data_IF_655603639049
#
_entry.id   IF_655603639049
#
_cell.length_a   1.000
_cell.length_b   1.000
_cell.length_c   1.000
_cell.angle_alpha   90.00
_cell.angle_beta   90.00
_cell.angle_gamma   90.00
#
_symmetry.space_group_name_H-M   'P 1'
#
loop_
_entity.id
_entity.type
_entity.pdbx_description
1 polymer ?
#
# COMPACT_ATOMS: atom_id res chain seq x y z
N UNK A 1 2.03 15.90 -24.01
CA UNK A 1 2.78 14.74 -23.79
C UNK A 1 3.07 14.19 -22.42
N UNK A 2 2.57 13.33 -22.26
CA UNK A 2 2.95 12.69 -20.63
C UNK A 2 4.75 12.16 -20.57
N UNK A 3 5.02 13.08 -19.68
CA UNK A 3 6.55 12.68 -19.45
C UNK A 3 6.83 11.18 -19.30
N UNK A 4 7.14 10.53 -20.01
CA UNK A 4 8.16 9.14 -19.96
C UNK A 4 8.85 9.27 -18.77
N UNK A 5 8.67 8.83 -17.22
CA UNK A 5 9.33 8.01 -16.33
C UNK A 5 10.45 6.93 -16.33
N UNK A 6 11.42 6.94 -16.63
CA UNK A 6 12.24 6.35 -16.58
C UNK A 6 12.78 5.74 -14.92
N UNK A 7 12.31 4.45 -15.22
CA UNK A 7 12.87 3.80 -13.88
C UNK A 7 13.74 2.69 -14.05
N UNK A 8 15.26 2.62 -13.31
CA UNK A 8 16.68 2.25 -13.21
C UNK A 8 16.24 0.98 -12.68
N UNK A 9 16.88 -0.41 -12.44
CA UNK A 9 16.54 -0.75 -12.00
C UNK A 9 17.55 -1.06 -10.99
N UNK A 10 16.94 -1.87 -9.92
CA UNK A 10 17.68 -2.07 -8.32
C UNK A 10 17.07 -0.77 -7.23
N UNK A 11 16.72 0.50 -7.85
CA UNK A 11 16.40 1.55 -7.52
C UNK A 11 14.99 1.53 -7.15
N UNK A 12 14.85 2.44 -5.69
CA UNK A 12 13.37 2.51 -5.23
C UNK A 12 12.26 3.35 -5.35
N UNK A 13 11.42 3.24 -5.67
CA UNK A 13 10.32 4.33 -5.85
C UNK A 13 9.33 3.60 -5.22
N UNK A 14 8.64 5.44 -4.18
CA UNK A 14 7.45 5.85 -3.73
C UNK A 14 6.86 6.01 -4.72
N UNK A 15 5.73 4.94 -4.99
CA UNK A 15 4.42 4.75 -5.37
C UNK A 15 3.15 4.79 -4.88
N UNK A 16 1.81 5.88 -5.76
CA UNK A 16 0.84 5.82 -4.49
C UNK A 16 -0.08 6.80 -5.52
N UNK A 17 -1.37 6.16 -5.22
CA UNK A 17 -2.76 6.83 -5.73
C UNK A 17 -3.56 6.89 -4.78
N UNK A 18 -4.95 7.70 -5.41
CA UNK A 18 -6.01 8.39 -4.52
C UNK A 18 -7.44 7.94 -5.36
N UNK A 19 -8.23 7.37 -4.56
CA UNK A 19 -9.89 7.86 -5.45
C UNK A 19 -10.01 9.11 -5.37
N UNK A 20 -10.85 9.29 -6.92
CA UNK A 20 -11.45 10.32 -7.11
C UNK A 20 -12.41 10.88 -5.88
N UNK A 21 -12.28 12.16 -5.99
CA UNK A 21 -13.29 13.17 -4.74
C UNK A 21 -12.42 12.03 -3.12
N UNK A 22 -11.15 11.56 -3.49
CA UNK A 22 -11.11 11.23 -1.78
C UNK A 22 -11.95 10.34 -1.59
N UNK A 23 -12.58 9.17 -2.22
CA UNK A 23 -13.49 8.61 -2.13
C UNK A 23 -13.19 7.20 -1.77
N UNK A 24 -13.64 6.31 -0.72
CA UNK A 24 -13.71 4.87 -0.56
C UNK A 24 -13.28 4.13 -1.68
N UNK A 25 -11.98 3.36 -1.86
CA UNK A 25 -11.43 2.14 -2.77
C UNK A 25 -11.99 1.04 -2.10
N UNK A 26 -11.95 0.56 -0.85
CA UNK A 26 -12.28 -0.23 0.22
C UNK A 26 -13.52 -0.46 0.55
N UNK A 27 -14.75 -0.73 -0.06
CA UNK A 27 -16.14 -0.41 0.85
C UNK A 27 -16.85 -1.82 1.65
N UNK A 28 -15.74 -2.76 0.97
CA UNK A 28 -15.66 -3.88 1.83
C UNK A 28 -14.66 -4.96 2.10
N UNK A 29 -14.67 -6.05 2.88
CA UNK A 29 -13.14 -6.67 2.77
C UNK A 29 -13.01 -6.98 1.68
N UNK A 30 -14.04 -7.94 0.50
CA UNK A 30 -13.43 -8.36 -0.57
C UNK A 30 -12.59 -7.27 -1.73
N UNK A 31 -13.26 -6.29 -1.37
CA UNK A 31 -12.61 -5.22 -2.20
C UNK A 31 -10.96 -4.89 -1.81
N UNK A 32 -10.72 -5.16 -0.67
CA UNK A 32 -9.02 -4.84 -0.15
C UNK A 32 -8.68 -6.08 -0.45
N UNK A 33 -9.62 -7.62 -0.46
CA UNK A 33 -8.81 -8.77 -0.65
C UNK A 33 -8.15 -8.53 -2.33
N UNK A 34 -9.37 -8.20 -3.06
CA UNK A 34 -9.31 -8.06 -4.27
C UNK A 34 -8.15 -7.32 -5.27
N UNK A 35 -7.81 -5.88 -4.52
CA UNK A 35 -6.87 -5.15 -4.59
C UNK A 35 -5.39 -6.21 -3.72
N UNK A 36 -5.09 -6.46 -3.05
CA UNK A 36 -3.92 -7.27 -2.79
C UNK A 36 -3.72 -8.44 -3.51
N UNK A 37 -4.59 -9.51 -3.75
CA UNK A 37 -4.37 -10.13 -4.48
C UNK A 37 -4.32 -9.73 -6.50
N UNK A 38 -4.64 -8.28 -6.15
CA UNK A 38 -4.36 -8.00 -7.69
C UNK A 38 -2.65 -7.55 -7.71
N UNK A 39 -2.22 -7.22 -6.81
CA UNK A 39 -0.63 -7.09 -6.51
C UNK A 39 0.16 -8.16 -6.81
N UNK A 40 -0.51 -9.53 -6.30
CA UNK A 40 0.12 -10.34 -6.43
C UNK A 40 0.18 -11.05 -8.11
N UNK A 41 -1.11 -11.02 -8.75
CA UNK A 41 -1.07 -11.57 -9.70
C UNK A 41 -1.11 -11.02 -11.10
N UNK A 42 -1.27 -9.59 -10.89
CA UNK A 42 -0.73 -8.45 -11.86
C UNK A 42 0.78 -8.84 -11.93
N UNK A 43 2.00 -9.15 -10.75
CA UNK A 43 2.91 -8.84 -10.75
C UNK A 43 3.67 -10.06 -11.88
N UNK A 44 3.83 -10.03 -12.88
CA UNK A 44 4.20 -10.90 -13.78
C UNK A 44 4.47 -10.83 -15.19
N UNK A 45 5.51 -11.03 -15.72
CA UNK A 45 5.76 -10.66 -16.94
C UNK A 45 4.67 -10.87 -18.17
N UNK A 46 4.19 -12.24 -17.83
CA UNK A 46 3.25 -12.67 -18.77
C UNK A 46 1.82 -12.26 -18.28
N UNK A 47 1.00 -11.55 -19.00
CA UNK A 47 -0.37 -11.58 -18.99
C UNK A 47 -1.28 -12.50 -18.46
N UNK A 48 -1.83 -12.26 -17.32
CA UNK A 48 -2.63 -13.49 -16.73
C UNK A 48 -3.94 -13.10 -17.38
N UNK A 49 -3.75 -12.35 -18.03
CA UNK A 49 -5.64 -12.34 -18.81
C UNK A 49 -6.48 -12.32 -17.06
N UNK A 50 -7.88 -13.00 -17.24
CA UNK A 50 -8.72 -12.80 -16.27
C UNK A 50 -8.29 -13.40 -14.98
N UNK A 51 -8.02 -12.92 -13.75
CA UNK A 51 -8.38 -13.41 -12.45
C UNK A 51 -9.55 -14.31 -12.30
N UNK A 52 -10.37 -14.28 -12.53
CA UNK A 52 -11.72 -15.36 -12.36
C UNK A 52 -11.45 -16.70 -13.29
N UNK A 53 -10.66 -16.34 -14.71
CA UNK A 53 -10.21 -17.38 -15.67
C UNK A 53 -9.52 -18.48 -14.92
N UNK A 54 -8.26 -18.03 -14.72
CA UNK A 54 -7.15 -18.05 -14.22
C UNK A 54 -6.80 -19.00 -12.48
N UNK A 55 -7.53 -19.73 -12.31
CA UNK A 55 -7.59 -20.31 -10.87
C UNK A 55 -6.30 -21.33 -10.67
N UNK A 56 -5.48 -21.53 -11.60
CA UNK A 56 -4.60 -22.87 -11.74
C UNK A 56 -3.29 -21.70 -11.31
N UNK A 57 -3.23 -20.57 -12.06
CA UNK A 57 -1.94 -19.67 -11.31
C UNK A 57 -1.41 -19.37 -9.45
N UNK A 58 -2.56 -19.80 -9.44
CA UNK A 58 -2.39 -19.58 -7.69
C UNK A 58 -1.80 -20.26 -7.30
N UNK A 59 -1.23 -21.31 -7.94
CA UNK A 59 -0.74 -22.99 -7.27
C UNK A 59 0.52 -22.84 -7.60
N UNK A 60 0.74 -21.80 -8.65
CA UNK A 60 2.37 -21.66 -8.71
C UNK A 60 2.90 -20.61 -7.84
N UNK A 61 1.78 -19.68 -7.35
CA UNK A 61 2.72 -18.86 -6.58
C UNK A 61 2.50 -19.23 -4.87
N UNK A 62 1.75 -19.89 -4.74
CA UNK A 62 1.80 -20.96 -3.25
C UNK A 62 2.93 -21.46 -2.48
N UNK A 63 3.85 -21.96 -3.45
CA UNK A 63 4.84 -22.90 -3.38
C UNK A 63 6.19 -21.92 -3.08
N UNK A 64 5.90 -20.79 -3.69
CA UNK A 64 7.47 -20.30 -3.43
C UNK A 64 8.02 -19.36 -2.29
N UNK A 65 8.12 -20.71 -1.38
CA UNK A 65 8.31 -20.25 0.10
C UNK A 65 10.02 -20.44 -0.06
N UNK A 66 10.79 -20.77 -1.50
CA UNK A 66 12.16 -20.88 -1.02
C UNK A 66 12.64 -20.54 -1.97
N UNK A 67 13.85 -20.01 -1.92
CA UNK A 67 15.00 -19.24 -2.71
C UNK A 67 15.06 -19.82 -3.75
N UNK A 68 15.20 -18.22 -4.85
CA UNK A 68 15.37 -18.44 -6.16
C UNK A 68 16.32 -19.48 -6.42
N UNK A 69 15.67 -20.24 -6.96
CA UNK A 69 16.11 -21.70 -7.92
C UNK A 69 16.55 -21.10 -9.12
N UNK A 70 17.45 -21.40 -9.81
CA UNK A 70 17.41 -20.85 -11.66
C UNK A 70 16.65 -20.72 -12.34
N UNK A 71 14.88 -21.22 -11.96
CA UNK A 71 13.98 -20.37 -12.67
C UNK A 71 13.49 -18.68 -13.06
N UNK A 72 13.99 -18.61 -14.19
CA UNK A 72 13.93 -16.84 -14.40
C UNK A 72 12.78 -16.61 -13.48
N UNK A 73 13.13 -15.06 -12.63
CA UNK A 73 11.98 -14.53 -11.58
C UNK A 73 11.43 -13.78 -13.07
N UNK A 74 9.64 -14.23 -12.78
CA UNK A 74 8.86 -13.67 -13.70
C UNK A 74 8.05 -12.51 -13.64
N UNK A 75 8.67 -11.61 -12.58
CA UNK A 75 7.91 -10.64 -11.94
C UNK A 75 8.35 -9.43 -12.32
N UNK A 76 7.85 -8.53 -12.44
CA UNK A 76 7.67 -7.36 -12.88
C UNK A 76 8.73 -6.19 -12.30
N UNK A 77 7.81 -6.00 -10.58
CA UNK A 77 8.47 -5.60 -9.85
C UNK A 77 8.86 -6.23 -8.34
N UNK A 78 9.74 -6.04 -7.58
CA UNK A 78 10.02 -6.34 -6.07
C UNK A 78 8.89 -5.73 -5.26
N UNK A 79 8.60 -6.26 -4.35
CA UNK A 79 7.68 -5.07 -3.28
C UNK A 79 8.50 -4.75 -2.49
N UNK A 80 8.71 -3.91 -1.83
CA UNK A 80 9.47 -3.48 -0.68
C UNK A 80 8.56 -3.41 0.76
N UNK A 81 7.48 -2.36 0.28
CA UNK A 81 6.58 -2.26 1.16
C UNK A 81 5.11 -1.81 0.68
N UNK A 82 4.10 -1.92 1.59
CA UNK A 82 2.50 -1.62 0.60
C UNK A 82 1.68 -0.83 2.20
N UNK A 83 0.80 -0.14 2.06
CA UNK A 83 -0.16 0.39 2.62
C UNK A 83 -1.11 0.28 1.64
N UNK A 84 -2.44 -0.17 2.02
CA UNK A 84 -3.62 -0.29 1.54
C UNK A 84 -4.60 0.57 2.44
N UNK A 85 -4.53 1.73 2.16
CA UNK A 85 -5.52 2.41 3.44
C UNK A 85 -7.41 2.48 2.45
N UNK A 86 -8.73 3.15 2.90
CA UNK A 86 -9.77 3.04 2.81
C UNK A 86 -9.95 4.03 1.42
N UNK A 87 -8.71 4.96 0.80
CA UNK A 87 -9.47 5.47 0.18
C UNK A 87 -7.87 5.95 -0.44
N UNK A 88 -6.93 5.31 -0.55
CA UNK A 88 -5.51 5.59 -1.11
C UNK A 88 -4.70 4.24 -0.82
N UNK A 89 -3.75 4.05 -1.47
CA UNK A 89 -2.48 3.10 -1.43
C UNK A 89 -1.66 3.71 -1.47
N UNK A 90 -0.28 3.18 -1.06
CA UNK A 90 1.13 3.57 -0.96
C UNK A 90 2.03 1.93 -1.13
N UNK A 91 3.06 2.06 -2.01
CA UNK A 91 3.92 1.08 -2.12
C UNK A 91 5.03 1.39 -2.58
N UNK A 92 6.25 0.74 -2.05
CA UNK A 92 7.52 0.94 -2.50
C UNK A 92 8.10 -0.38 -3.10
N UNK A 93 8.43 0.44 -4.15
CA UNK A 93 8.99 -0.94 -5.71
C UNK A 93 10.41 -0.74 -5.95
N UNK A 94 10.60 -1.81 -6.73
CA UNK A 94 11.63 -1.76 -7.56
C UNK A 94 11.64 -2.50 -8.99
N UNK A 95 12.07 -2.01 -10.09
CA UNK A 95 12.09 -2.78 -11.15
C UNK A 95 12.76 -3.86 -11.22
N UNK A 96 12.43 -5.31 -11.65
CA UNK A 96 12.53 -5.95 -12.46
C UNK A 96 12.96 -5.88 -13.64
N UNK A 97 12.23 -5.68 -14.13
CA UNK A 97 12.80 -5.09 -15.59
C UNK A 97 12.41 -3.79 -16.23
N UNK A 98 12.52 -3.99 -17.41
CA UNK A 98 12.36 -2.54 -17.80
C UNK A 98 11.03 -1.72 -18.22
N UNK A 99 10.35 -0.46 -17.86
CA UNK A 99 9.09 -0.32 -17.39
C UNK A 99 8.26 -1.23 -16.45
N UNK A 100 8.77 -2.25 -15.81
CA UNK A 100 8.09 -2.61 -15.13
C UNK A 100 7.22 -2.19 -14.11
N UNK A 101 7.56 -0.94 -13.19
CA UNK A 101 6.45 -0.32 -12.20
C UNK A 101 5.59 0.04 -13.33
N UNK A 102 5.75 0.66 -14.52
CA UNK A 102 4.81 1.16 -15.53
C UNK A 102 3.60 0.32 -15.58
N UNK A 103 4.08 -1.21 -16.01
CA UNK A 103 2.88 -1.86 -16.57
C UNK A 103 2.94 -2.73 -15.35
N UNK A 104 3.18 -2.87 -14.15
CA UNK A 104 2.80 -3.05 -13.26
C UNK A 104 1.73 -2.79 -12.65
N UNK A 105 1.81 -1.10 -12.50
CA UNK A 105 0.59 -0.05 -12.13
C UNK A 105 -0.47 0.07 -13.42
N UNK A 106 -0.14 -0.07 -14.26
CA UNK A 106 -1.22 0.42 -15.57
C UNK A 106 -1.99 -1.17 -14.97
N UNK A 107 -2.15 -2.51 -15.12
CA UNK A 107 -2.54 -3.82 -14.71
C UNK A 107 -3.43 -3.79 -13.53
N UNK A 108 -2.25 -3.12 -11.88
CA UNK A 108 -3.22 -3.30 -11.22
C UNK A 108 -4.38 -2.56 -10.88
N UNK A 109 -3.94 -0.77 -11.68
CA UNK A 109 -4.71 -0.07 -11.34
C UNK A 109 -6.49 0.06 -12.63
N UNK A 110 -6.28 -0.27 -13.72
CA UNK A 110 -6.80 -0.96 -14.74
C UNK A 110 -7.53 -1.75 -14.48
N UNK A 111 -7.09 -2.70 -13.78
CA UNK A 111 -8.25 -4.24 -13.58
C UNK A 111 -8.58 -4.18 -11.96
N UNK A 112 -8.24 -3.31 -11.20
CA UNK A 112 -8.81 -3.07 -9.92
C UNK A 112 -10.20 -2.53 -10.31
N UNK A 113 -9.99 -1.13 -11.17
CA UNK A 113 -10.89 -0.30 -11.50
C UNK A 113 -12.22 -0.97 -12.38
N UNK A 114 -11.76 -2.09 -13.23
CA UNK A 114 -12.96 -2.57 -13.84
C UNK A 114 -13.81 -3.08 -12.71
N UNK A 115 -13.28 -4.12 -11.76
CA UNK A 115 -13.91 -4.83 -11.07
C UNK A 115 -14.51 -4.01 -10.31
N UNK A 116 -14.28 -2.69 -9.67
CA UNK A 116 -14.56 -2.14 -8.24
C UNK A 116 -15.96 -1.38 -8.78
N UNK A 117 -15.98 -0.69 -10.55
CA UNK A 117 -16.87 -0.53 -11.35
C UNK A 117 -18.05 -1.50 -11.80
N UNK A 118 -17.31 -2.43 -12.47
CA UNK A 118 -18.37 -3.86 -12.19
C UNK A 118 -19.28 -3.78 -10.57
N UNK A 119 -18.62 -4.43 -9.71
CA UNK A 119 -19.27 -4.77 -8.55
C UNK A 119 -20.19 -3.43 -8.06
N UNK A 120 -20.16 -2.35 -7.88
CA UNK A 120 -20.22 -1.20 -7.63
C UNK A 120 -21.38 -0.62 -8.42
N UNK A 121 -21.77 -1.12 -9.90
CA UNK A 121 -22.43 -0.77 -10.86
C UNK A 121 -22.10 1.39 -11.23
N UNK A 122 -20.93 0.85 -11.39
CA UNK A 122 -20.29 2.32 -11.59
C UNK A 122 -19.38 2.80 -13.23
N UNK A 123 -19.54 3.83 -13.63
CA UNK A 123 -18.40 4.38 -14.89
C UNK A 123 -17.48 5.25 -14.48
N UNK A 124 -16.38 5.45 -15.31
CA UNK A 124 -15.28 6.30 -15.01
C UNK A 124 -14.81 5.94 -13.93
N UNK A 125 -13.20 6.84 -14.08
CA UNK A 125 -12.31 6.58 -13.10
C UNK A 125 -12.40 6.66 -11.75
N UNK A 126 -11.51 5.07 -11.15
CA UNK A 126 -11.68 5.22 -9.64
C UNK A 126 -10.69 5.96 -9.12
N UNK A 127 -9.17 6.17 -9.88
CA UNK A 127 -8.73 7.08 -9.26
C UNK A 127 -8.24 8.38 -9.82
N UNK A 128 -7.48 8.29 -9.03
CA UNK A 128 -7.43 10.23 -9.25
C UNK A 128 -5.71 10.95 -10.48
N UNK A 129 -5.99 10.64 -11.78
CA UNK A 129 -5.47 10.08 -12.76
C UNK A 129 -4.58 9.03 -12.95
N UNK A 130 -3.12 9.38 -13.65
CA UNK A 130 -1.63 8.72 -13.61
C UNK A 130 -1.32 8.34 -12.30
N UNK A 131 -0.66 7.01 -11.45
CA UNK A 131 -0.13 7.23 -9.99
C UNK A 131 0.68 8.22 -10.30
N UNK A 132 0.90 8.27 -8.85
CA UNK A 132 2.69 9.23 -8.57
C UNK A 132 3.74 8.40 -8.52
N UNK A 133 4.76 8.69 -9.18
CA UNK A 133 5.98 8.30 -8.14
C UNK A 133 7.32 9.33 -7.86
N UNK A 134 7.77 9.02 -7.09
CA UNK A 134 8.72 9.81 -6.17
C UNK A 134 10.42 8.72 -6.30
N UNK A 135 11.52 9.12 -6.62
CA UNK A 135 12.57 8.78 -6.49
C UNK A 135 12.65 8.02 -5.22
N UNK A 136 13.60 7.44 -4.62
CA UNK A 136 14.24 7.18 -3.15
C UNK A 136 15.60 7.03 -3.25
N UNK A 137 16.24 8.72 -2.94
CA UNK A 137 17.61 8.76 -3.52
C UNK A 137 18.36 7.73 -2.10
N UNK A 138 18.35 7.73 -1.09
CA UNK A 138 19.07 6.93 0.00
C UNK A 138 18.33 6.24 0.56
N UNK A 139 19.23 4.73 1.40
CA UNK A 139 18.75 3.70 2.31
C UNK A 139 18.30 4.81 3.75
N UNK A 140 18.54 6.02 4.13
CA UNK A 140 17.95 6.57 5.35
C UNK A 140 16.57 7.00 4.77
N UNK A 141 16.31 7.85 3.64
CA UNK A 141 14.80 7.81 3.10
C UNK A 141 14.21 6.78 3.07
N UNK A 142 14.61 5.09 2.23
CA UNK A 142 13.81 4.25 2.21
C UNK A 142 12.98 3.75 3.80
N UNK A 143 14.63 3.51 4.47
CA UNK A 143 14.10 3.29 5.70
C UNK A 143 12.91 3.83 6.37
N UNK A 144 13.21 5.43 6.69
CA UNK A 144 11.98 6.19 7.31
C UNK A 144 11.16 5.84 6.31
N UNK A 145 10.62 6.19 4.71
CA UNK A 145 9.87 6.00 4.07
C UNK A 145 8.63 4.72 4.49
N UNK A 146 9.14 3.20 4.91
CA UNK A 146 8.63 2.23 4.54
C UNK A 146 8.26 2.00 6.42
N UNK A 147 8.38 2.97 7.41
CA UNK A 147 7.90 3.10 8.52
C UNK A 147 6.69 3.95 8.37
N UNK A 148 6.89 4.97 7.35
CA UNK A 148 5.62 6.20 7.28
C UNK A 148 4.38 5.20 6.50
N UNK A 149 5.10 4.53 5.90
CA UNK A 149 3.63 3.63 4.72
C UNK A 149 2.92 1.86 5.93
N UNK A 150 4.00 1.71 6.61
CA UNK A 150 3.42 0.52 7.08
C UNK A 150 2.60 1.64 8.01
N UNK A 151 2.66 2.61 8.91
CA UNK A 151 1.99 3.33 10.09
C UNK A 151 1.31 4.09 9.14
N UNK A 152 0.85 3.90 8.01
CA UNK A 152 0.31 5.20 7.32
C UNK A 152 -1.40 5.30 7.86
N UNK A 153 -1.86 4.02 7.94
CA UNK A 153 -3.17 4.19 8.49
C UNK A 153 -3.25 4.96 10.07
N UNK A 154 -2.53 4.63 10.92
CA UNK A 154 -2.33 5.22 11.93
C UNK A 154 -1.74 6.84 12.58
N UNK A 155 -1.11 7.21 10.74
CA UNK A 155 -0.72 8.24 11.14
C UNK A 155 -1.77 9.48 10.61
N UNK A 156 -3.32 8.82 9.96
CA UNK A 156 -3.99 9.25 9.45
C UNK A 156 -5.32 9.34 10.32
N UNK A 157 -5.28 10.24 11.67
CA UNK A 157 -6.87 9.93 12.34
C UNK A 157 -8.10 10.23 11.71
N UNK A 158 -8.14 10.84 10.33
CA UNK A 158 -9.22 11.02 10.00
C UNK A 158 -10.03 10.09 9.56
N UNK A 159 -9.41 8.83 9.08
CA UNK A 159 -10.12 7.93 9.25
C UNK A 159 -11.26 7.40 10.64
N UNK A 160 -10.50 7.70 11.94
CA UNK A 160 -11.32 7.21 13.34
C UNK A 160 -12.50 8.08 13.10
N UNK A 161 -12.96 9.35 12.43
CA UNK A 161 -13.82 10.09 12.50
C UNK A 161 -15.26 9.81 12.14
N UNK A 162 -14.92 8.89 10.46
CA UNK A 162 -16.18 8.53 9.63
C UNK A 162 -16.91 8.03 9.96
N UNK A 163 -17.98 8.23 10.19
CA UNK A 163 -19.64 8.28 10.05
C UNK A 163 -20.18 7.32 9.10
N UNK A 164 -20.87 6.14 8.93
CA UNK A 164 -22.02 5.70 8.05
C UNK A 164 -23.53 6.99 7.84
N UNK A 165 -24.16 6.10 7.14
CA UNK A 165 -25.29 6.98 6.74
C UNK A 165 -26.75 6.98 8.10
N UNK A 166 -25.75 6.15 9.08
CA UNK A 166 -26.89 6.52 10.37
C UNK A 166 -26.43 6.99 11.15
N UNK A 167 -25.08 7.75 11.22
CA UNK A 167 -24.48 8.53 12.12
C UNK A 167 -23.59 7.84 13.01
N UNK A 168 -23.10 6.43 12.68
CA UNK A 168 -22.96 5.15 13.55
C UNK A 168 -21.17 5.48 12.78
N UNK A 169 -19.72 4.38 13.79
CA UNK A 169 -18.46 4.56 13.19
C UNK A 169 -18.55 4.04 11.97
N UNK A 170 -18.39 4.44 11.08
CA UNK A 170 -18.03 3.51 10.00
C UNK A 170 -16.84 2.36 9.54
N UNK A 171 -16.78 1.30 9.36
CA UNK A 171 -16.21 0.18 9.71
C UNK A 171 -15.53 0.54 8.34
N UNK A 172 -14.31 0.61 8.28
CA UNK A 172 -12.88 0.75 7.35
C UNK A 172 -11.60 -0.67 7.67
N UNK A 173 -11.77 -0.77 5.87
CA UNK A 173 -10.51 -1.76 5.65
C UNK A 173 -9.71 -1.30 5.16
N UNK A 174 -7.81 -1.89 5.77
CA UNK A 174 -6.75 -1.15 5.40
C UNK A 174 -6.02 -2.74 5.95
N UNK A 175 -4.91 -2.40 4.77
CA UNK A 175 -3.84 -3.62 5.28
C UNK A 175 -2.45 -2.85 5.09
N UNK A 176 -1.42 -3.16 5.65
CA UNK A 176 -0.10 -3.12 5.46
C UNK A 176 1.00 -3.85 5.75
N UNK A 177 2.30 -3.56 5.02
CA UNK A 177 3.37 -4.75 5.08
C UNK A 177 3.94 -4.85 6.74
N UNK A 178 3.16 -4.13 7.70
CA UNK A 178 3.70 -4.08 9.00
C UNK A 178 3.42 -5.89 9.30
N UNK A 179 2.68 -6.33 9.21
CA UNK A 179 2.76 -7.62 9.58
C UNK A 179 3.65 -8.70 9.32
N UNK A 180 3.75 -8.37 8.13
CA UNK A 180 5.14 -9.25 7.45
C UNK A 180 6.38 -8.82 7.83
N UNK A 181 6.85 -7.64 7.68
CA UNK A 181 8.34 -6.50 8.64
C UNK A 181 8.42 -7.18 10.81
N UNK A 182 7.18 -7.03 10.91
CA UNK A 182 7.25 -7.70 12.91
C UNK A 182 7.03 -8.98 12.78
N UNK A 183 7.14 -10.20 11.72
CA UNK A 183 6.94 -11.66 12.20
C UNK A 183 5.59 -11.35 13.47
N UNK A 184 4.54 -10.54 12.99
CA UNK A 184 3.16 -10.70 14.13
C UNK A 184 2.61 -11.73 13.49
N UNK A 185 2.50 -12.79 14.80
CA UNK A 185 1.46 -13.71 14.85
C UNK A 185 -0.08 -12.93 15.23
N UNK A 186 -0.78 -13.26 14.36
CA UNK A 186 -2.34 -12.81 14.46
C UNK A 186 -2.42 -13.50 16.44
N UNK A 187 -2.43 -12.15 16.98
CA UNK A 187 -3.06 -11.71 18.85
C UNK A 187 -4.37 -11.83 18.29
N UNK A 188 -5.32 -12.43 18.49
CA UNK A 188 -6.86 -11.77 18.37
C UNK A 188 -6.63 -11.04 19.67
N UNK A 189 -6.63 -9.59 19.03
CA UNK A 189 -6.44 -8.66 19.94
C UNK A 189 -5.19 -8.17 20.90
N UNK A 190 -4.88 -6.88 20.92
CA UNK A 190 -5.21 -5.68 20.94
C UNK A 190 -4.35 -4.58 20.09
N UNK A 191 -4.41 -4.21 18.87
CA UNK A 191 -3.94 -2.58 18.82
C UNK A 191 -5.26 -2.59 17.41
N UNK A 192 -6.35 -2.13 17.82
CA UNK A 192 -7.12 -2.07 16.86
C UNK A 192 -8.32 -3.05 16.84
N UNK A 193 -9.37 -3.13 17.87
CA UNK A 193 -10.10 -4.13 17.61
C UNK A 193 -11.17 -3.60 16.63
N UNK A 194 -11.83 -4.95 16.09
CA UNK A 194 -12.54 -4.55 15.07
C UNK A 194 -12.19 -4.30 13.13
N UNK A 195 -10.81 -4.56 13.02
CA UNK A 195 -9.93 -4.19 11.40
C UNK A 195 -9.31 -5.83 11.53
N UNK A 196 -10.34 -6.47 10.58
CA UNK A 196 -9.63 -8.09 10.25
C UNK A 196 -8.07 -8.15 9.54
N UNK A 197 -7.07 -8.10 10.32
CA UNK A 197 -6.04 -8.04 9.99
C UNK A 197 -5.82 -9.70 8.66
N UNK A 198 -6.32 -9.76 7.70
CA UNK A 198 -5.90 -11.04 7.09
C UNK A 198 -4.10 -11.81 6.84
N UNK A 199 -4.15 -12.44 7.35
CA UNK A 199 -2.44 -13.02 7.01
C UNK A 199 -2.72 -14.10 6.16
N UNK A 200 -1.64 -14.14 5.07
CA UNK A 200 -1.70 -14.95 4.19
C UNK A 200 -0.39 -15.88 4.46
N UNK A 201 0.20 -17.24 4.26
CA UNK A 201 1.11 -17.74 4.60
C UNK A 201 2.19 -17.34 3.48
N UNK A 202 1.98 -16.38 2.74
CA UNK A 202 3.62 -16.01 1.88
C UNK A 202 3.10 -14.46 2.18
N UNK A 203 5.03 -13.91 2.66
CA UNK A 203 4.90 -12.33 2.67
C UNK A 203 4.93 -12.10 1.05
N UNK A 204 4.33 -10.86 0.79
CA UNK A 204 4.91 -10.40 -0.71
C UNK A 204 5.95 -9.50 -0.93
N UNK A 205 6.82 -8.83 0.44
CA UNK A 205 7.25 -8.09 0.57
C UNK A 205 8.90 -8.36 0.61
N UNK A 206 10.17 -8.04 -0.19
CA UNK A 206 11.51 -8.28 -0.38
C UNK A 206 11.56 -6.96 0.91
N UNK A 207 12.23 -7.86 2.17
CA UNK A 207 12.06 -6.57 3.53
C UNK A 207 13.65 -7.00 3.83
N UNK A 208 14.87 -7.45 3.31
CA UNK A 208 15.77 -7.39 3.25
C UNK A 208 16.83 -5.96 3.95
N UNK A 209 16.68 -5.17 2.74
CA UNK A 209 17.30 -4.13 2.55
C UNK A 209 17.16 -2.99 3.72
N UNK A 210 15.91 -3.38 3.96
CA UNK A 210 15.32 -2.50 4.92
C UNK A 210 15.72 -2.72 6.87
N UNK A 211 15.47 -4.35 7.17
CA UNK A 211 15.84 -4.86 8.23
C UNK A 211 17.51 -4.89 8.32
N UNK A 212 18.01 -5.33 7.33
CA UNK A 212 19.64 -5.41 7.75
C UNK A 212 20.26 -4.14 8.35
N UNK A 213 19.45 -3.02 8.44
CA UNK A 213 19.67 -2.26 9.09
C UNK A 213 19.51 -2.18 10.51
N UNK A 214 18.87 -3.36 11.04
CA UNK A 214 18.64 -3.27 12.49
C UNK A 214 19.17 -4.37 13.13
N UNK A 215 19.41 -4.69 14.06
CA UNK A 215 20.26 -6.31 14.63
C UNK A 215 18.67 -6.78 15.08
N UNK A 216 17.96 -6.55 15.10
CA UNK A 216 16.56 -7.58 15.73
C UNK A 216 15.31 -6.52 14.90
N UNK A 217 14.81 -7.41 14.84
CA UNK A 217 13.01 -7.42 14.57
C UNK A 217 12.35 -5.92 15.49
N UNK A 218 12.97 -6.09 17.05
CA UNK A 218 12.75 -5.45 18.18
C UNK A 218 12.93 -3.87 17.60
N UNK A 219 14.36 -3.78 17.45
CA UNK A 219 14.66 -3.06 16.75
C UNK A 219 14.21 -1.93 15.96
N UNK A 220 13.87 -2.50 14.94
CA UNK A 220 12.90 -1.84 13.90
C UNK A 220 11.70 -1.73 14.65
N UNK A 221 11.08 -2.56 15.08
CA UNK A 221 9.62 -1.96 15.76
C UNK A 221 9.45 -1.16 16.71
N UNK A 222 10.83 -0.26 17.81
CA UNK A 222 11.42 0.35 18.30
C UNK A 222 11.31 1.90 17.83
N UNK A 223 11.90 1.60 16.49
CA UNK A 223 12.22 3.17 15.59
C UNK A 223 11.11 3.83 15.20
N UNK A 224 10.66 2.38 14.78
CA UNK A 224 9.56 2.60 13.67
C UNK A 224 8.56 2.91 14.72
N UNK A 225 7.91 2.76 15.94
CA UNK A 225 7.23 3.65 17.05
C UNK A 225 7.67 5.26 17.59
N UNK A 226 9.17 5.29 17.46
CA UNK A 226 9.52 6.71 17.66
C UNK A 226 9.45 7.35 16.90
N UNK A 227 9.63 6.58 15.15
CA UNK A 227 8.93 7.58 13.98
C UNK A 227 8.19 7.96 13.98
N UNK A 228 6.81 7.10 14.23
CA UNK A 228 5.63 7.67 14.07
C UNK A 228 5.34 8.99 15.09
N UNK A 229 5.69 8.59 16.45
CA UNK A 229 5.05 9.58 17.21
C UNK A 229 5.88 11.08 16.80
N UNK A 230 7.02 11.01 16.42
CA UNK A 230 7.68 12.32 15.51
C UNK A 230 6.58 12.72 14.54
N UNK A 231 6.11 11.70 13.24
CA UNK A 231 5.32 12.28 12.37
C UNK A 231 4.18 12.66 13.01
N UNK A 232 3.39 12.48 13.61
CA UNK A 232 1.98 12.50 14.79
C UNK A 232 2.13 14.06 14.65
N UNK A 233 3.23 14.18 15.65
CA UNK A 233 3.46 15.15 16.37
C UNK A 233 3.64 16.56 15.30
N UNK A 234 4.38 16.09 14.42
CA UNK A 234 4.86 17.31 13.06
C UNK A 234 3.14 17.56 12.42
N UNK A 235 2.68 16.92 11.91
CA UNK A 235 1.26 16.61 11.34
C UNK A 235 0.37 17.32 12.19
N UNK A 236 0.31 17.41 13.45
CA UNK A 236 -0.39 17.99 14.35
C UNK A 236 -0.24 19.89 14.12
N UNK A 237 1.32 19.97 14.68
CA UNK A 237 1.75 21.37 14.48
C UNK A 237 0.73 21.94 13.11
N UNK A 238 1.28 20.88 11.97
CA UNK A 238 0.90 21.52 10.63
C UNK A 238 -0.87 22.39 10.85
N UNK A 239 -1.71 20.71 10.87
CA UNK A 239 -2.94 21.04 11.77
C UNK A 239 -3.64 22.18 11.93
N UNK A 240 -3.00 22.49 13.31
CA UNK A 240 -3.44 23.95 13.99
C UNK A 240 -2.71 25.14 13.46
N UNK A 241 -1.87 25.15 13.06
CA UNK A 241 -1.03 26.27 12.17
C UNK A 241 -2.35 26.46 10.96
N UNK A 242 -2.48 25.60 10.08
CA UNK A 242 -3.75 25.66 9.00
C UNK A 242 -4.72 26.18 10.13
N UNK A 243 -5.76 25.61 10.96
CA UNK A 243 -6.98 25.80 11.97
C UNK A 243 -7.09 27.61 12.18
N UNK A 244 -5.76 28.10 12.66
CA UNK A 244 -5.55 29.12 13.02
C UNK A 244 -5.71 30.14 12.31
N UNK A 245 -5.13 30.12 11.02
CA UNK A 245 -4.86 30.66 9.75
C UNK A 245 -6.08 30.88 8.78
N UNK A 246 -7.33 30.06 8.67
CA UNK A 246 -8.62 29.91 8.68
C UNK A 246 -9.40 30.75 9.44
N UNK A 247 -9.18 30.60 10.92
CA UNK A 247 -9.92 31.24 12.05
C UNK A 247 -9.55 32.94 12.00
N UNK A 248 -8.49 32.88 11.45
CA UNK A 248 -8.04 34.40 11.46
C UNK A 248 -8.81 35.25 10.21
N UNK A 249 -8.88 34.37 9.29
CA UNK A 249 -9.38 34.98 7.85
C UNK A 249 -11.08 34.49 7.46
N UNK A 250 -11.39 34.48 8.72
CA UNK A 250 -12.70 34.99 9.10
C UNK A 250 -13.35 36.57 9.80
N UNK A 251 -12.51 37.11 9.52
CA UNK A 251 -12.62 38.77 10.67
C UNK A 251 -12.87 39.52 9.36
N UNK A 252 -13.40 39.78 8.45
CA UNK A 252 -13.44 40.88 7.15
C UNK A 252 -15.27 40.55 6.30
#
# INVERSE_FOLDING_TARGET
MRKKISYFKNEYYHIYNRGVDKRIIFEDLFDLLRFYQSMQEFNSIEPIGSIYINRNIHKKYKSRGATPTDEEDDRLVEIIAFCLNPNHYHLILTPLVEGGISEFMRRLNSGYTSYFNQKYKRVGALFQGTFKSVYIDSDSYLKFLSVYINLNFDVHRKFQNMKDKNGKPKKLFYRSSWGEYTKAKIIKGKLGEENQVINNENDICDKSMILSHFDSVGDYKKFAMESLKNIQAKRYKDEEVIKNNFSIGKKF
#
